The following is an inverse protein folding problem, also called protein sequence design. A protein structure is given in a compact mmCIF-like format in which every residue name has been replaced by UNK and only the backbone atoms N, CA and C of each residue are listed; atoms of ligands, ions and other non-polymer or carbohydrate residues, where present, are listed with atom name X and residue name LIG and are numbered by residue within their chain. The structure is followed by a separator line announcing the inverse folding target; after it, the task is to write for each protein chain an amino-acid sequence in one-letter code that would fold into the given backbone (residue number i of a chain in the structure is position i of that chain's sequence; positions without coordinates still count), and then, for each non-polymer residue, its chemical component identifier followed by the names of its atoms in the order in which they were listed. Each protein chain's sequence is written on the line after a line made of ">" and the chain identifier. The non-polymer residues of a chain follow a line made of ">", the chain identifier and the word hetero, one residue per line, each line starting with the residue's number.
data_IF_446781979753
#
_entry.id   IF_446781979753
#
_cell.length_a   1.000
_cell.length_b   1.000
_cell.length_c   1.000
_cell.angle_alpha   90.00
_cell.angle_beta   90.00
_cell.angle_gamma   90.00
#
_symmetry.space_group_name_H-M   'P 1'
#
loop_
_entity.id
_entity.type
_entity.pdbx_description
1 polymer ?
#
# COMPACT_ATOMS: atom_id res chain seq x y z
N UNK A 1 15.88 -4.60 28.35
CA UNK A 1 16.58 -4.73 27.37
C UNK A 1 15.59 -5.48 26.41
N UNK A 2 15.55 -5.05 25.05
CA UNK A 2 14.59 -5.27 24.18
C UNK A 2 14.90 -7.08 24.28
N UNK A 3 13.58 -7.81 24.44
CA UNK A 3 13.13 -8.86 24.27
C UNK A 3 13.81 -10.12 23.15
N UNK A 4 13.59 -9.34 21.94
CA UNK A 4 13.69 -9.96 20.96
C UNK A 4 15.55 -10.07 20.86
N UNK A 5 16.07 -8.84 21.16
CA UNK A 5 17.69 -9.30 21.85
C UNK A 5 17.74 -9.93 22.67
N UNK A 6 17.06 -10.32 24.10
CA UNK A 6 17.55 -11.39 24.76
C UNK A 6 17.55 -12.61 24.41
N UNK A 7 16.54 -12.99 23.43
CA UNK A 7 16.11 -14.15 22.85
C UNK A 7 16.97 -14.36 21.70
N UNK A 8 17.52 -13.20 21.32
CA UNK A 8 18.86 -13.69 20.42
C UNK A 8 19.90 -14.06 20.56
N UNK A 9 20.72 -13.58 22.28
CA UNK A 9 21.19 -14.28 22.85
C UNK A 9 21.47 -14.99 23.48
N UNK A 10 20.20 -15.40 24.04
CA UNK A 10 19.94 -16.96 24.23
C UNK A 10 19.80 -17.99 23.62
N UNK A 11 19.64 -18.02 22.05
CA UNK A 11 19.39 -18.61 21.00
C UNK A 11 17.83 -19.45 21.45
N UNK A 12 17.22 -18.68 21.80
CA UNK A 12 15.53 -18.86 22.12
C UNK A 12 14.45 -18.37 21.36
N UNK A 13 15.01 -17.76 20.18
CA UNK A 13 14.34 -16.93 19.32
C UNK A 13 13.50 -17.51 18.59
N UNK A 14 12.78 -19.15 18.54
CA UNK A 14 11.80 -19.70 18.61
C UNK A 14 11.32 -19.62 19.08
N UNK A 15 11.56 -19.72 20.34
CA UNK A 15 10.59 -19.79 21.82
C UNK A 15 9.92 -18.26 21.69
N UNK A 16 10.50 -17.18 21.46
CA UNK A 16 10.23 -15.94 21.53
C UNK A 16 9.05 -15.14 20.47
N UNK A 17 9.31 -15.66 19.47
CA UNK A 17 8.32 -16.08 17.96
C UNK A 17 6.87 -16.56 18.08
N UNK A 18 7.30 -17.96 19.06
CA UNK A 18 5.56 -18.51 19.30
C UNK A 18 4.98 -18.53 20.58
N UNK A 19 5.47 -17.56 21.61
CA UNK A 19 5.05 -17.55 22.64
C UNK A 19 5.75 -18.26 23.76
N UNK A 20 6.48 -19.04 23.34
CA UNK A 20 7.04 -19.85 24.51
C UNK A 20 8.11 -18.79 25.42
N UNK A 21 8.63 -20.13 26.34
CA UNK A 21 9.43 -19.35 27.52
C UNK A 21 8.74 -17.97 28.09
N UNK A 22 10.29 -17.57 28.86
CA UNK A 22 9.84 -16.20 29.80
C UNK A 22 9.86 -15.12 28.91
N UNK A 23 9.64 -14.82 28.02
CA UNK A 23 9.84 -13.52 27.58
C UNK A 23 7.89 -13.01 27.77
N UNK A 24 7.25 -13.22 27.67
CA UNK A 24 5.86 -12.61 27.91
C UNK A 24 5.14 -12.40 29.26
N UNK A 25 4.96 -11.81 30.42
CA UNK A 25 4.00 -11.59 31.46
C UNK A 25 2.53 -12.56 31.10
N UNK A 26 2.02 -13.76 31.79
CA UNK A 26 0.98 -13.96 31.48
C UNK A 26 0.07 -12.96 32.10
N UNK A 27 -0.87 -11.93 31.44
CA UNK A 27 -1.41 -11.20 32.59
C UNK A 27 -3.48 -11.99 31.80
N UNK A 28 -3.40 -12.77 32.71
CA UNK A 28 -4.85 -13.21 32.76
C UNK A 28 -5.62 -12.35 33.17
N UNK A 29 -5.89 -11.26 32.54
CA UNK A 29 -7.30 -10.73 33.21
C UNK A 29 -8.15 -10.68 31.70
N UNK A 30 -8.06 -11.18 30.50
CA UNK A 30 -9.13 -10.80 29.83
C UNK A 30 -9.32 -12.31 28.78
N UNK A 31 -9.88 -13.45 29.02
CA UNK A 31 -10.05 -14.73 28.59
C UNK A 31 -9.69 -14.71 27.65
N UNK A 32 -8.82 -14.68 26.29
CA UNK A 32 -8.97 -15.18 25.19
C UNK A 32 -7.28 -15.62 25.03
N UNK A 33 -6.98 -16.85 24.70
CA UNK A 33 -5.42 -17.51 24.27
C UNK A 33 -5.01 -17.01 23.36
N UNK A 34 -3.08 -17.28 23.22
CA UNK A 34 -2.51 -16.77 22.05
C UNK A 34 -2.34 -15.67 21.43
N UNK A 35 -3.65 -14.71 21.28
CA UNK A 35 -3.42 -13.32 20.36
C UNK A 35 -2.95 -12.38 20.59
N UNK A 36 -2.69 -12.39 22.11
CA UNK A 36 -1.71 -11.01 22.66
C UNK A 36 -0.63 -11.20 23.23
N UNK A 37 0.39 -12.40 22.58
CA UNK A 37 1.83 -12.43 22.37
C UNK A 37 2.16 -12.15 21.46
N UNK A 38 1.80 -12.40 20.08
CA UNK A 38 2.55 -11.72 18.76
C UNK A 38 2.40 -10.41 18.54
N UNK A 39 1.69 -9.67 18.69
CA UNK A 39 1.64 -8.51 18.63
C UNK A 39 2.25 -7.67 19.62
N UNK A 40 2.88 -8.23 21.41
CA UNK A 40 3.95 -7.85 21.52
C UNK A 40 5.21 -8.05 21.43
N UNK A 41 5.08 -9.62 20.97
CA UNK A 41 6.31 -9.93 20.36
C UNK A 41 6.93 -8.83 18.80
N UNK A 42 6.16 -9.04 18.37
CA UNK A 42 6.04 -8.08 16.86
C UNK A 42 6.63 -6.24 17.18
N UNK A 43 6.03 -5.76 18.46
CA UNK A 43 6.31 -4.68 19.44
C UNK A 43 8.02 -4.81 19.31
N UNK A 44 8.53 -6.01 19.91
CA UNK A 44 9.90 -6.06 20.53
C UNK A 44 10.68 -6.06 18.95
N UNK A 45 10.06 -7.05 18.06
CA UNK A 45 10.64 -6.86 16.75
C UNK A 45 11.24 -5.75 16.13
N UNK A 46 10.32 -4.88 15.89
CA UNK A 46 10.40 -3.60 15.57
C UNK A 46 10.90 -2.62 16.17
N UNK A 47 10.45 -2.66 17.56
CA UNK A 47 11.46 -1.45 18.24
C UNK A 47 13.11 -2.03 18.81
N UNK A 48 13.41 -3.60 18.36
CA UNK A 48 15.12 -3.68 17.75
C UNK A 48 15.77 -3.11 16.23
N UNK A 49 14.49 -3.28 15.35
CA UNK A 49 14.89 -2.23 14.73
C UNK A 49 14.80 -0.76 14.40
N UNK A 50 14.31 -0.08 15.05
CA UNK A 50 14.25 1.41 15.66
C UNK A 50 15.68 1.35 15.81
N UNK A 51 16.44 0.63 16.59
CA UNK A 51 17.36 0.65 17.56
C UNK A 51 18.81 0.32 16.66
N UNK A 52 18.60 -0.97 15.82
CA UNK A 52 19.88 -1.39 14.74
C UNK A 52 19.96 -1.25 13.55
N UNK A 53 18.54 -0.15 13.17
CA UNK A 53 18.38 -0.34 11.48
C UNK A 53 17.96 -0.97 10.93
N UNK A 54 16.76 -0.93 9.99
CA UNK A 54 15.63 -2.24 9.45
C UNK A 54 16.62 -3.44 9.02
N UNK A 55 17.19 -2.61 7.89
CA UNK A 55 18.25 -3.44 6.99
C UNK A 55 19.28 -4.76 7.71
N UNK A 56 19.33 -4.06 8.88
CA UNK A 56 20.03 -5.37 9.99
C UNK A 56 18.83 -6.00 10.27
N UNK A 57 17.67 -5.54 10.87
CA UNK A 57 16.59 -6.03 11.51
C UNK A 57 15.78 -6.99 10.00
N UNK A 58 16.14 -7.12 9.15
CA UNK A 58 15.68 -7.58 7.81
C UNK A 58 16.49 -9.03 7.89
N UNK A 59 18.17 -8.84 7.54
CA UNK A 59 19.16 -9.81 7.56
C UNK A 59 19.00 -10.97 8.83
N UNK A 60 18.61 -10.16 9.90
CA UNK A 60 18.48 -10.77 11.09
C UNK A 60 17.20 -11.29 10.95
N UNK A 61 15.85 -11.18 10.52
CA UNK A 61 14.78 -12.02 10.18
C UNK A 61 14.87 -13.10 9.17
N UNK A 62 15.84 -12.83 8.10
CA UNK A 62 15.85 -14.14 7.26
C UNK A 62 16.79 -15.14 7.73
N UNK A 63 17.52 -14.63 8.43
CA UNK A 63 18.67 -15.74 9.30
C UNK A 63 17.47 -16.43 9.99
N UNK A 64 16.67 -15.54 11.14
CA UNK A 64 16.03 -16.35 12.23
C UNK A 64 15.16 -17.25 11.30
N UNK A 65 14.05 -16.76 10.35
CA UNK A 65 13.13 -17.78 9.51
C UNK A 65 13.83 -18.44 8.73
N UNK A 66 14.86 -18.65 8.45
CA UNK A 66 15.47 -19.96 7.92
C UNK A 66 15.70 -20.88 8.85
N UNK A 67 16.24 -20.51 9.98
CA UNK A 67 16.68 -21.14 11.01
C UNK A 67 15.61 -22.03 11.68
N UNK A 68 14.85 -21.06 11.48
CA UNK A 68 13.43 -22.03 12.16
C UNK A 68 12.68 -23.29 11.04
N UNK A 69 12.47 -22.85 9.60
CA UNK A 69 11.80 -23.50 9.02
C UNK A 69 12.62 -24.52 8.18
N UNK A 70 14.64 -24.81 8.22
CA UNK A 70 15.10 -25.54 7.94
C UNK A 70 15.02 -27.02 8.24
N UNK A 71 14.64 -27.26 9.80
CA UNK A 71 14.54 -28.58 10.39
C UNK A 71 13.39 -29.18 10.03
N UNK A 72 12.29 -28.67 9.33
CA UNK A 72 11.00 -29.12 9.03
C UNK A 72 10.19 -30.10 10.13
N UNK A 73 10.74 -29.10 10.90
CA UNK A 73 10.00 -29.42 12.14
C UNK A 73 8.46 -28.08 12.54
N UNK A 74 8.68 -27.09 12.10
CA UNK A 74 7.41 -26.13 11.75
C UNK A 74 6.34 -26.99 12.43
N UNK A 75 5.01 -26.71 13.20
CA UNK A 75 3.84 -26.67 13.31
C UNK A 75 3.26 -25.99 12.10
N UNK A 76 1.85 -26.88 11.92
CA UNK A 76 0.85 -25.79 11.14
C UNK A 76 0.53 -24.76 12.09
N UNK A 77 0.75 -24.25 13.32
CA UNK A 77 0.53 -23.14 14.36
C UNK A 77 1.58 -22.00 13.77
N UNK A 78 3.00 -22.86 13.92
CA UNK A 78 4.08 -21.86 14.17
C UNK A 78 3.96 -21.41 12.61
N UNK A 79 3.89 -22.17 11.99
CA UNK A 79 3.88 -21.82 10.26
C UNK A 79 3.07 -21.00 9.86
N UNK A 80 1.89 -20.52 10.07
CA UNK A 80 0.72 -19.27 9.96
C UNK A 80 1.48 -17.92 10.74
N UNK A 81 2.01 -18.62 12.04
CA UNK A 81 2.77 -16.87 12.75
C UNK A 81 3.70 -16.32 11.71
N UNK A 82 4.72 -17.40 11.29
CA UNK A 82 5.46 -16.57 10.16
C UNK A 82 4.93 -16.03 9.63
N UNK A 83 4.25 -16.30 8.61
CA UNK A 83 3.23 -15.71 7.78
C UNK A 83 2.73 -14.93 8.12
N UNK A 84 2.01 -14.98 9.29
CA UNK A 84 1.61 -13.25 9.93
C UNK A 84 2.73 -12.25 10.07
N UNK A 85 3.53 -12.49 10.76
CA UNK A 85 5.03 -11.69 11.12
C UNK A 85 5.20 -11.45 9.90
N UNK A 86 5.18 -12.23 8.56
CA UNK A 86 5.78 -11.07 7.57
C UNK A 86 4.79 -10.17 7.16
N UNK A 87 3.33 -10.47 6.76
CA UNK A 87 2.26 -9.87 6.77
C UNK A 87 2.00 -7.99 7.52
N UNK A 88 2.41 -8.44 9.54
CA UNK A 88 2.55 -7.17 10.13
C UNK A 88 3.74 -6.43 9.83
N UNK A 89 5.04 -7.09 9.27
CA UNK A 89 5.80 -6.02 8.80
C UNK A 89 5.39 -5.17 7.82
N UNK A 90 4.82 -5.64 6.68
CA UNK A 90 4.55 -4.96 5.31
C UNK A 90 3.70 -4.19 5.84
N UNK A 91 2.62 -4.32 6.56
CA UNK A 91 1.18 -3.52 7.33
C UNK A 91 2.19 -2.44 7.88
N UNK A 92 3.04 -2.36 8.92
CA UNK A 92 3.26 -1.39 9.95
C UNK A 92 4.13 -0.53 8.58
N UNK A 93 4.67 -1.03 8.03
CA UNK A 93 5.94 0.00 6.73
C UNK A 93 4.82 0.58 5.99
N UNK A 94 3.81 0.02 5.30
CA UNK A 94 3.29 1.08 5.19
C UNK A 94 1.99 2.23 5.77
N UNK A 95 2.01 2.24 6.82
CA UNK A 95 1.45 3.02 7.39
C UNK A 95 2.56 4.39 7.86
N UNK A 96 3.80 4.10 8.53
CA UNK A 96 4.77 4.60 8.67
C UNK A 96 5.14 5.44 8.42
N UNK A 97 5.08 5.84 7.01
CA UNK A 97 6.64 7.27 6.22
C UNK A 97 7.51 6.82 5.98
N UNK A 98 7.90 5.65 6.44
CA UNK A 98 9.29 5.12 7.03
C UNK A 98 9.73 4.14 5.50
N UNK A 99 10.65 4.87 4.60
CA UNK A 99 10.97 4.20 3.50
C UNK A 99 10.76 2.72 3.80
N UNK A 100 9.74 2.14 3.07
CA UNK A 100 9.07 0.83 3.18
C UNK A 100 10.12 0.15 2.34
N UNK A 101 10.44 -0.81 2.76
CA UNK A 101 10.30 -2.64 2.29
C UNK A 101 11.07 -2.77 1.15
N UNK A 102 12.29 -2.88 1.57
CA UNK A 102 13.24 -3.59 0.26
C UNK A 102 13.56 -4.80 0.67
N UNK A 103 12.86 -5.73 1.76
CA UNK A 103 13.05 -7.33 1.91
C UNK A 103 12.91 -8.00 0.69
N UNK A 104 13.56 -8.25 0.03
CA UNK A 104 13.32 -9.74 -1.09
C UNK A 104 14.03 -10.99 -0.32
N UNK A 105 13.29 -11.68 0.37
CA UNK A 105 13.55 -12.81 0.29
C UNK A 105 14.54 -13.59 -0.39
N UNK A 106 15.39 -14.35 0.25
CA UNK A 106 16.43 -15.05 -0.87
C UNK A 106 15.66 -16.38 -1.09
N UNK A 107 16.40 -16.92 -2.49
CA UNK A 107 15.69 -18.08 -3.01
C UNK A 107 15.17 -19.41 -1.91
N UNK A 108 16.72 -19.34 -1.14
CA UNK A 108 16.55 -20.28 0.20
C UNK A 108 15.10 -20.25 1.16
N UNK A 109 14.87 -19.10 1.26
CA UNK A 109 13.98 -18.73 2.27
C UNK A 109 12.42 -19.30 1.42
N UNK A 110 12.13 -18.86 0.31
CA UNK A 110 11.25 -19.05 -0.23
C UNK A 110 10.91 -20.75 -0.23
N UNK A 111 11.86 -21.42 -0.67
CA UNK A 111 12.25 -22.92 -0.82
C UNK A 111 11.85 -23.25 0.29
N UNK A 112 12.16 -22.57 1.22
CA UNK A 112 11.95 -23.39 2.97
C UNK A 112 10.28 -23.08 3.16
N UNK A 113 10.08 -22.26 3.09
CA UNK A 113 7.89 -21.43 2.74
C UNK A 113 7.67 -22.59 1.90
N UNK A 114 8.01 -23.22 0.74
CA UNK A 114 7.36 -23.70 -0.36
C UNK A 114 7.08 -25.62 0.78
N UNK A 115 8.56 -26.29 1.05
CA UNK A 115 8.54 -27.15 1.47
C UNK A 115 7.87 -27.39 2.66
N UNK A 116 7.44 -26.25 3.36
CA UNK A 116 6.63 -26.71 4.68
C UNK A 116 4.81 -26.74 4.58
N UNK A 117 5.15 -25.74 3.41
CA UNK A 117 3.45 -25.43 2.85
C UNK A 117 3.59 -26.97 2.29
N UNK A 118 3.90 -27.28 1.57
CA UNK A 118 3.49 -28.48 0.72
C UNK A 118 3.20 -30.09 2.07
N UNK A 119 4.11 -29.92 2.85
CA UNK A 119 3.72 -30.89 4.50
C UNK A 119 2.88 -30.46 5.54
N UNK A 120 2.37 -29.23 5.05
CA UNK A 120 1.48 -28.96 6.24
C UNK A 120 0.18 -28.55 5.60
N UNK A 121 0.09 -28.31 4.09
CA UNK A 121 -0.78 -28.22 3.24
C UNK A 121 -2.40 -29.28 3.75
N UNK A 122 -2.33 -29.92 4.44
CA UNK A 122 -3.50 -31.15 4.58
C UNK A 122 -3.80 -30.64 5.97
N UNK A 123 -3.32 -29.62 7.04
CA UNK A 123 -3.79 -29.06 7.98
C UNK A 123 -5.27 -28.00 7.91
N UNK A 124 -5.94 -28.41 9.57
CA UNK A 124 -7.29 -27.43 8.64
C UNK A 124 -7.06 -25.66 8.77
N UNK A 125 -5.59 -25.39 9.12
CA UNK A 125 -5.11 -23.88 8.82
C UNK A 125 -4.41 -23.62 7.11
N UNK A 126 -4.32 -24.63 6.46
CA UNK A 126 -4.12 -24.37 5.16
C UNK A 126 -4.89 -23.38 4.12
N UNK A 127 -6.00 -22.60 4.63
CA UNK A 127 -7.12 -22.13 4.03
C UNK A 127 -6.33 -20.80 4.36
N UNK A 128 -6.28 -20.92 6.12
CA UNK A 128 -5.43 -19.64 6.00
C UNK A 128 -3.97 -18.82 5.43
N UNK A 129 -3.09 -20.14 5.28
CA UNK A 129 -1.67 -20.29 4.57
C UNK A 129 -1.53 -19.45 3.38
N UNK A 130 -3.08 -20.16 2.40
CA UNK A 130 -3.26 -19.81 1.09
C UNK A 130 -4.14 -18.27 1.17
N UNK A 131 -4.48 -17.99 1.97
CA UNK A 131 -4.83 -16.49 2.35
C UNK A 131 -4.31 -15.30 2.37
N UNK A 132 -3.03 -15.78 3.10
CA UNK A 132 -2.21 -14.69 3.59
C UNK A 132 -0.79 -14.92 2.66
N UNK A 133 -0.53 -16.09 1.91
CA UNK A 133 0.25 -16.01 0.86
C UNK A 133 0.00 -15.04 -0.66
N UNK A 134 -1.34 -15.30 -0.47
CA UNK A 134 -1.84 -14.72 -1.94
C UNK A 134 -2.18 -13.37 -1.38
N UNK A 135 -2.63 -12.70 -0.23
CA UNK A 135 -2.69 -11.56 0.47
C UNK A 135 -0.90 -10.55 0.24
N UNK A 136 0.10 -11.24 0.58
CA UNK A 136 1.75 -10.72 0.56
C UNK A 136 1.57 -10.53 -1.21
N UNK A 137 1.77 -11.80 -2.40
CA UNK A 137 1.40 -11.88 -3.48
C UNK A 137 0.82 -10.55 -4.65
N UNK A 138 -0.58 -10.23 -3.83
CA UNK A 138 -1.60 -9.38 -4.40
C UNK A 138 -0.64 -7.93 -3.58
N UNK A 139 -0.97 -7.87 -2.51
CA UNK A 139 -0.69 -6.18 -1.80
C UNK A 139 0.94 -5.50 -2.07
N UNK A 140 1.54 -6.83 -1.67
CA UNK A 140 3.25 -6.31 -2.49
C UNK A 140 4.27 -7.14 -2.93
N UNK A 141 3.63 -7.76 -4.16
CA UNK A 141 4.33 -8.58 -5.49
C UNK A 141 5.73 -9.80 -4.80
N UNK A 142 4.69 -10.37 -3.58
CA UNK A 142 5.73 -11.10 -2.72
C UNK A 142 5.25 -12.60 -2.97
N UNK A 143 6.05 -13.07 -4.01
CA UNK A 143 6.06 -14.89 -3.74
C UNK A 143 6.95 -15.71 -3.01
N UNK A 144 5.78 -16.33 -1.79
CA UNK A 144 6.73 -16.53 -1.09
C UNK A 144 6.02 -18.43 -1.44
N UNK A 145 5.15 -18.52 -1.59
CA UNK A 145 4.91 -20.30 -1.62
C UNK A 145 4.56 -20.37 -3.54
N UNK A 146 4.97 -19.99 -4.59
CA UNK A 146 5.22 -19.95 -5.93
C UNK A 146 6.20 -19.22 -6.28
N UNK A 147 6.78 -19.95 -7.26
CA UNK A 147 8.47 -18.85 -8.23
C UNK A 147 7.52 -17.94 -8.78
N UNK A 148 8.29 -17.03 -8.37
CA UNK A 148 8.15 -15.49 -9.11
C UNK A 148 8.59 -15.62 -10.68
N UNK A 149 7.54 -14.68 -11.55
CA UNK A 149 7.39 -14.75 -12.30
C UNK A 149 8.61 -14.19 -13.62
N UNK A 150 9.31 -13.96 -12.63
CA UNK A 150 11.28 -13.49 -13.50
C UNK A 150 11.95 -13.76 -12.47
N UNK A 151 13.05 -13.62 -12.51
CA UNK A 151 14.28 -14.35 -11.64
C UNK A 151 14.71 -12.66 -11.03
N UNK A 152 15.09 -13.23 -9.43
CA UNK A 152 15.27 -11.77 -9.01
C UNK A 152 16.67 -11.75 -8.69
N UNK A 153 17.40 -11.81 -9.51
CA UNK A 153 19.25 -11.41 -9.79
C UNK A 153 19.55 -10.09 -10.56
N UNK A 154 20.44 -9.63 -9.48
CA UNK A 154 20.79 -8.31 -9.82
C UNK A 154 21.30 -7.67 -11.49
N UNK A 155 21.08 -7.96 -12.40
CA UNK A 155 20.94 -7.89 -13.78
C UNK A 155 19.84 -7.46 -14.66
N UNK A 156 19.11 -8.27 -14.26
CA UNK A 156 17.51 -8.10 -13.86
C UNK A 156 16.99 -7.11 -13.34
N UNK A 157 17.36 -6.68 -12.73
CA UNK A 157 16.47 -5.20 -12.00
C UNK A 157 17.14 -4.00 -11.91
N UNK A 158 16.54 -2.81 -11.65
CA UNK A 158 17.40 -1.60 -11.91
C UNK A 158 16.92 -1.43 -10.24
N UNK A 159 18.23 -1.25 -9.39
CA UNK A 159 18.39 -0.96 -7.73
C UNK A 159 18.00 0.21 -7.56
N UNK A 160 19.23 0.86 -8.11
CA UNK A 160 19.34 2.82 -8.08
C UNK A 160 19.76 3.17 -9.33
N UNK A 161 19.52 4.76 -8.94
CA UNK A 161 19.73 5.61 -10.31
C UNK A 161 20.23 7.24 -9.49
N UNK A 162 21.41 7.06 -9.48
CA UNK A 162 21.92 8.25 -9.28
C UNK A 162 21.24 9.37 -8.68
N UNK A 163 20.60 9.90 -8.00
CA UNK A 163 20.06 11.15 -7.91
C UNK A 163 19.93 13.19 -8.51
N UNK A 164 21.25 12.63 -9.08
CA UNK A 164 21.90 13.78 -9.76
C UNK A 164 21.47 13.44 -10.98
N UNK A 165 21.13 12.65 -11.52
CA UNK A 165 20.64 12.18 -12.90
C UNK A 165 19.75 13.21 -13.74
N UNK A 166 19.90 13.54 -14.84
CA UNK A 166 19.25 14.59 -15.28
C UNK A 166 18.88 14.35 -16.42
N UNK A 167 17.33 15.32 -16.83
CA UNK A 167 17.23 15.14 -18.12
C UNK A 167 16.30 13.53 -18.15
N UNK A 168 16.40 12.98 -19.81
CA UNK A 168 15.35 11.86 -20.04
C UNK A 168 16.80 10.68 -20.08
N UNK A 169 15.69 9.68 -18.71
CA UNK A 169 16.28 8.10 -18.71
C UNK A 169 15.48 7.08 -19.38
N UNK A 170 16.75 6.44 -19.63
CA UNK A 170 16.52 4.79 -20.36
C UNK A 170 16.50 4.18 -19.58
N UNK A 171 15.78 3.21 -19.30
CA UNK A 171 16.29 1.89 -18.45
C UNK A 171 16.41 0.71 -19.85
N UNK A 172 17.86 0.41 -19.35
CA UNK A 172 18.52 -0.73 -20.05
C UNK A 172 17.44 -2.02 -20.69
N UNK A 173 17.56 -2.53 -21.52
CA UNK A 173 17.17 -3.43 -22.30
C UNK A 173 17.31 -4.66 -21.51
N UNK A 174 16.47 -5.63 -20.99
CA UNK A 174 16.88 -6.91 -20.13
C UNK A 174 16.04 -6.52 -18.52
N UNK A 175 16.38 -5.26 -18.48
CA UNK A 175 15.70 -4.88 -16.85
C UNK A 175 14.23 -5.33 -16.85
N UNK A 176 13.35 -6.39 -16.09
CA UNK A 176 12.66 -6.81 -15.81
C UNK A 176 11.81 -6.41 -14.43
N UNK A 177 12.44 -5.88 -13.90
CA UNK A 177 12.16 -4.75 -12.45
C UNK A 177 12.84 -3.48 -12.15
N UNK A 178 11.77 -2.88 -11.77
CA UNK A 178 12.52 -1.39 -11.06
C UNK A 178 11.64 -1.66 -9.67
N UNK A 179 13.55 -1.69 -8.76
CA UNK A 179 13.03 -1.79 -7.42
C UNK A 179 12.12 -0.57 -6.88
N UNK A 180 11.96 -0.97 -5.31
CA UNK A 180 11.81 0.34 -4.30
C UNK A 180 12.56 1.29 -4.32
N UNK A 181 12.15 2.32 -4.35
CA UNK A 181 13.43 3.55 -4.74
C UNK A 181 13.90 3.86 -5.42
N UNK A 182 13.89 2.86 -6.60
CA UNK A 182 15.21 3.17 -7.91
C UNK A 182 15.36 4.41 -8.17
N UNK A 183 14.31 5.37 -8.81
CA UNK A 183 14.23 6.82 -8.73
C UNK A 183 14.14 7.89 -7.90
N UNK A 184 14.01 7.07 -6.67
CA UNK A 184 13.95 7.67 -5.26
C UNK A 184 14.55 9.51 -5.35
N UNK A 185 13.76 10.29 -5.66
CA UNK A 185 14.87 12.02 -5.23
C UNK A 185 15.72 12.44 -6.32
N UNK A 186 15.13 11.56 -7.45
CA UNK A 186 16.13 11.76 -8.83
C UNK A 186 15.23 13.26 -9.31
N UNK A 187 15.17 14.19 -8.51
CA UNK A 187 14.48 15.54 -9.01
C UNK A 187 15.14 16.07 -10.17
N UNK A 188 16.00 15.46 -10.95
CA UNK A 188 16.38 16.39 -12.31
C UNK A 188 15.91 15.20 -13.44
N UNK A 189 15.51 14.80 -13.20
CA UNK A 189 14.57 13.49 -14.23
C UNK A 189 13.67 14.37 -14.98
N UNK A 190 13.28 14.23 -16.22
CA UNK A 190 12.25 14.50 -16.84
C UNK A 190 11.30 14.13 -17.56
N UNK A 191 11.91 12.90 -17.90
CA UNK A 191 10.98 11.46 -18.43
C UNK A 191 11.66 10.11 -18.32
N UNK A 192 10.94 9.37 -18.29
CA UNK A 192 11.69 7.91 -17.97
C UNK A 192 11.18 7.09 -19.26
N UNK A 193 11.82 6.63 -20.10
CA UNK A 193 11.23 5.35 -20.97
C UNK A 193 11.74 3.96 -20.62
N UNK A 194 10.79 2.99 -20.32
CA UNK A 194 10.86 1.50 -20.18
C UNK A 194 11.06 0.66 -21.18
N UNK A 195 11.40 -0.25 -21.52
CA UNK A 195 11.67 -0.97 -22.57
C UNK A 195 10.46 -2.10 -22.20
N UNK A 196 10.16 -2.75 -23.33
CA UNK A 196 8.92 -4.00 -23.03
C UNK A 196 9.51 -5.34 -22.39
N UNK A 197 10.68 -5.15 -21.75
CA UNK A 197 11.41 -6.71 -21.02
C UNK A 197 10.76 -5.91 -19.36
N UNK A 198 10.31 -4.80 -19.42
CA UNK A 198 9.74 -4.64 -18.08
C UNK A 198 8.64 -5.22 -17.72
N UNK A 199 8.06 -5.64 -16.39
CA UNK A 199 7.15 -6.55 -15.83
C UNK A 199 6.88 -5.95 -14.33
N UNK A 200 7.56 -5.34 -13.46
CA UNK A 200 7.25 -4.71 -12.29
C UNK A 200 7.77 -3.61 -12.01
N UNK A 201 6.44 -2.33 -11.45
CA UNK A 201 7.33 -1.36 -10.64
C UNK A 201 6.64 -1.05 -9.07
N UNK A 202 7.77 -1.25 -8.55
CA UNK A 202 7.51 -1.39 -7.11
C UNK A 202 7.61 -0.24 -6.30
N UNK A 203 7.00 -0.54 -5.04
CA UNK A 203 6.68 0.70 -4.22
C UNK A 203 8.01 1.83 -4.17
N UNK A 204 7.61 3.04 -4.43
CA UNK A 204 8.13 4.28 -4.01
C UNK A 204 9.29 4.49 -5.50
N UNK A 205 9.10 3.45 -6.23
CA UNK A 205 10.04 3.78 -7.44
C UNK A 205 10.65 5.01 -7.49
N UNK A 206 9.84 5.82 -8.14
CA UNK A 206 9.72 7.39 -8.76
C UNK A 206 9.17 8.43 -7.78
N UNK A 207 9.28 8.28 -6.48
CA UNK A 207 8.87 9.24 -5.61
C UNK A 207 10.07 10.74 -5.61
N UNK A 208 9.26 11.48 -4.68
CA UNK A 208 10.01 12.67 -5.16
C UNK A 208 10.69 13.18 -6.22
N UNK A 209 10.64 12.19 -7.38
CA UNK A 209 10.89 12.76 -8.89
C UNK A 209 10.23 13.54 -9.08
N UNK A 210 10.57 14.85 -8.93
CA UNK A 210 10.06 16.55 -8.66
C UNK A 210 9.71 17.05 -10.15
N UNK A 211 10.86 16.79 -11.29
CA UNK A 211 11.05 17.37 -12.65
C UNK A 211 10.20 16.05 -13.71
N UNK A 212 9.72 15.33 -13.03
CA UNK A 212 9.41 14.39 -14.03
C UNK A 212 7.99 14.38 -14.56
N UNK A 213 7.90 14.85 -15.79
CA UNK A 213 7.27 15.07 -16.56
C UNK A 213 6.03 14.00 -17.26
N UNK A 214 6.65 12.91 -17.72
CA UNK A 214 6.19 11.82 -19.02
C UNK A 214 6.72 10.77 -18.02
N UNK A 215 6.40 9.56 -18.07
CA UNK A 215 6.53 8.36 -18.50
C UNK A 215 5.62 7.48 -18.92
N UNK A 216 6.94 6.75 -19.61
CA UNK A 216 6.08 5.52 -20.92
C UNK A 216 6.21 3.93 -19.76
N UNK A 217 4.82 3.86 -19.43
CA UNK A 217 4.95 2.13 -18.57
C UNK A 217 5.07 1.47 -19.61
N UNK A 218 5.71 0.23 -19.73
CA UNK A 218 5.94 -0.47 -20.91
C UNK A 218 4.28 -1.54 -20.70
N UNK A 219 4.21 -2.00 -22.17
CA UNK A 219 2.51 -2.67 -22.18
C UNK A 219 2.58 -4.45 -21.41
N UNK A 220 4.42 -4.56 -21.15
CA UNK A 220 3.99 -5.70 -20.23
C UNK A 220 3.79 -5.42 -18.75
N UNK A 221 3.70 -4.60 -18.20
CA UNK A 221 3.52 -4.09 -16.51
C UNK A 221 2.48 -4.41 -15.97
N UNK A 222 2.59 -5.55 -15.13
CA UNK A 222 1.66 -6.11 -14.92
C UNK A 222 0.85 -5.76 -13.17
N UNK A 223 2.37 -5.59 -12.33
CA UNK A 223 1.94 -4.39 -10.94
C UNK A 223 2.54 -3.27 -10.96
N UNK A 224 1.89 -2.12 -10.40
CA UNK A 224 2.02 -0.72 -9.94
C UNK A 224 2.06 -1.12 -8.25
N UNK A 225 3.68 -0.82 -7.67
CA UNK A 225 3.66 -0.85 -6.38
C UNK A 225 2.74 0.73 -6.04
N UNK A 226 2.78 0.65 -4.83
CA UNK A 226 1.92 1.67 -3.81
C UNK A 226 3.36 3.11 -3.86
N UNK A 227 2.73 4.21 -3.99
CA UNK A 227 3.64 5.72 -3.97
C UNK A 227 4.09 6.03 -5.30
N UNK A 228 3.79 4.77 -6.30
CA UNK A 228 5.34 4.87 -7.14
C UNK A 228 5.57 6.26 -7.41
N UNK A 229 4.70 6.79 -7.90
CA UNK A 229 4.98 8.24 -8.36
C UNK A 229 4.42 9.32 -7.40
N UNK A 230 4.83 9.40 -6.46
CA UNK A 230 4.45 10.33 -5.54
C UNK A 230 5.37 11.11 -4.73
N UNK A 231 4.71 12.32 -4.74
CA UNK A 231 5.63 14.21 -4.94
C UNK A 231 6.30 14.00 -6.30
N UNK A 232 5.41 13.37 -7.67
CA UNK A 232 6.18 13.34 -9.03
C UNK A 232 5.31 14.85 -9.19
N UNK A 233 5.43 16.09 -8.82
CA UNK A 233 4.66 17.53 -9.01
C UNK A 233 4.63 18.06 -10.42
N UNK A 234 5.43 17.30 -11.51
CA UNK A 234 5.48 17.69 -13.10
C UNK A 234 4.72 16.96 -13.70
N UNK A 235 4.68 15.75 -13.15
CA UNK A 235 3.58 14.65 -14.24
C UNK A 235 2.60 15.33 -14.73
N UNK A 236 2.38 15.08 -15.74
CA UNK A 236 1.10 15.61 -16.44
C UNK A 236 -0.13 15.08 -16.94
N UNK A 237 0.38 13.69 -16.89
CA UNK A 237 -0.65 12.66 -17.93
C UNK A 237 0.07 10.85 -17.41
N UNK A 238 -0.77 10.55 -16.86
CA UNK A 238 -0.39 9.06 -16.81
C UNK A 238 -1.44 8.12 -17.71
N UNK A 239 -0.78 6.82 -18.90
CA UNK A 239 -1.39 5.81 -19.33
C UNK A 239 -1.17 4.94 -18.65
N UNK A 240 -1.98 4.00 -18.50
CA UNK A 240 -1.86 2.34 -17.95
C UNK A 240 -2.11 1.61 -19.08
N UNK A 241 -1.42 0.60 -19.66
CA UNK A 241 -1.36 -0.46 -19.77
C UNK A 241 -2.36 -1.20 -19.89
N UNK A 242 -2.80 -2.39 -20.68
CA UNK A 242 -3.72 -3.63 -20.62
C UNK A 242 -3.60 -4.69 -20.35
N UNK A 243 -2.34 -4.48 -19.41
CA UNK A 243 -1.17 -5.62 -18.81
C UNK A 243 -1.58 -5.65 -17.35
N UNK A 244 -1.86 -4.32 -16.73
CA UNK A 244 -1.76 -3.83 -15.73
C UNK A 244 -2.90 -4.33 -14.65
N UNK A 245 -2.51 -4.86 -14.19
CA UNK A 245 -3.26 -6.12 -13.36
C UNK A 245 -3.98 -4.97 -12.12
N UNK A 246 -2.97 -4.72 -11.58
CA UNK A 246 -3.34 -3.86 -9.65
C UNK A 246 -2.13 -2.75 -9.34
N UNK A 247 -2.95 -2.00 -9.24
CA UNK A 247 -2.77 -0.13 -8.97
C UNK A 247 -2.46 0.02 -6.94
N UNK A 248 -1.63 0.09 -6.67
CA UNK A 248 -1.88 0.36 -5.35
C UNK A 248 -2.38 1.28 -4.74
N UNK A 249 -2.17 1.23 -3.55
CA UNK A 249 -2.91 2.91 -2.68
C UNK A 249 -1.55 3.93 -3.17
N UNK A 250 -2.38 5.24 -3.13
CA UNK A 250 -1.40 6.62 -3.51
C UNK A 250 -0.37 6.80 -4.51
N UNK A 251 -0.66 5.52 -5.43
CA UNK A 251 0.51 5.87 -6.53
C UNK A 251 0.40 6.97 -7.34
N UNK A 252 -0.50 7.80 -7.11
CA UNK A 252 -0.23 9.33 -7.97
C UNK A 252 -0.33 10.23 -6.24
N UNK A 253 -0.01 10.10 -5.27
CA UNK A 253 0.10 11.37 -4.16
C UNK A 253 0.57 12.11 -5.08
N UNK A 254 0.40 13.33 -4.41
CA UNK A 254 1.17 14.73 -4.72
C UNK A 254 1.42 14.89 -6.21
N UNK A 255 0.93 14.19 -6.96
CA UNK A 255 0.84 14.60 -8.46
C UNK A 255 0.33 15.68 -9.31
N UNK A 256 0.50 16.83 -8.23
CA UNK A 256 -0.18 18.17 -8.27
C UNK A 256 -0.41 18.72 -9.81
N UNK A 257 0.61 18.44 -10.73
CA UNK A 257 -0.06 19.07 -12.37
C UNK A 257 -0.60 17.65 -13.25
N UNK A 258 -0.76 16.78 -12.47
CA UNK A 258 -1.60 15.62 -13.54
C UNK A 258 -3.02 15.85 -13.50
N UNK A 259 -3.25 16.11 -14.84
CA UNK A 259 -4.61 16.90 -15.50
C UNK A 259 -5.44 15.14 -16.20
N UNK A 260 -5.18 14.13 -16.41
CA UNK A 260 -5.64 13.03 -16.55
C UNK A 260 -5.04 11.82 -16.45
N UNK A 261 -5.97 10.39 -16.30
CA UNK A 261 -5.13 9.51 -16.87
C UNK A 261 -5.89 8.64 -17.41
N UNK A 262 -5.11 8.24 -18.60
CA UNK A 262 -5.87 6.84 -19.32
C UNK A 262 -5.59 5.89 -19.29
N UNK A 263 -6.33 4.67 -20.25
CA UNK A 263 -6.46 3.25 -19.79
C UNK A 263 -6.58 2.37 -20.93
N UNK A 264 -5.71 1.87 -21.05
CA UNK A 264 -6.16 0.56 -22.69
C UNK A 264 -7.68 0.06 -22.44
N UNK A 265 -8.00 0.16 -23.57
CA UNK A 265 -10.03 0.00 -23.72
C UNK A 265 -9.89 -1.38 -23.58
N UNK A 266 -8.74 -2.62 -23.30
CA UNK A 266 -8.49 -3.91 -23.09
C UNK A 266 -7.93 -4.31 -21.64
N UNK A 267 -7.96 -3.32 -20.90
CA UNK A 267 -7.58 -3.77 -19.56
C UNK A 267 -8.58 -4.20 -19.04
N UNK A 268 -8.47 -5.19 -18.49
CA UNK A 268 -9.23 -5.76 -17.36
C UNK A 268 -10.06 -5.81 -16.20
N UNK A 269 -9.09 -4.45 -15.30
CA UNK A 269 -9.20 -4.50 -14.17
C UNK A 269 -9.54 -3.05 -13.87
N UNK A 270 -8.87 -1.92 -14.73
CA UNK A 270 -9.30 -0.53 -14.63
C UNK A 270 -9.63 0.16 -16.01
N UNK A 271 -10.44 1.32 -15.57
CA UNK A 271 -11.16 2.26 -17.15
C UNK A 271 -10.65 3.50 -16.77
N UNK A 272 -10.78 4.10 -17.95
CA UNK A 272 -10.75 6.07 -17.52
C UNK A 272 -12.24 6.66 -18.10
N UNK A 273 -12.44 7.24 -16.77
CA UNK A 273 -13.54 8.15 -17.59
C UNK A 273 -13.48 9.72 -16.83
N UNK A 274 -13.67 10.53 -17.92
CA UNK A 274 -13.36 11.85 -18.24
C UNK A 274 -12.17 12.32 -17.10
N UNK A 275 -10.84 11.46 -17.97
CA UNK A 275 -9.49 11.48 -17.18
C UNK A 275 -9.23 10.85 -15.60
N UNK A 276 -10.51 10.47 -14.76
CA UNK A 276 -10.41 10.07 -13.83
C UNK A 276 -10.22 8.59 -13.88
N UNK A 277 -9.37 7.87 -12.87
CA UNK A 277 -9.32 6.18 -13.07
C UNK A 277 -10.47 5.55 -12.24
N UNK A 278 -10.76 4.42 -12.62
CA UNK A 278 -11.72 3.53 -12.00
C UNK A 278 -11.47 2.28 -12.19
N UNK A 279 -12.15 1.51 -10.96
CA UNK A 279 -12.16 0.03 -11.50
C UNK A 279 -13.17 -0.15 -12.75
N UNK A 280 -12.56 -1.18 -13.49
CA UNK A 280 -13.35 -1.63 -14.68
C UNK A 280 -14.82 -1.71 -14.55
N UNK A 281 -15.68 -2.14 -13.34
CA UNK A 281 -16.67 -2.17 -13.10
C UNK A 281 -17.43 -0.92 -12.84
N UNK A 282 -16.81 0.46 -13.07
CA UNK A 282 -17.03 1.69 -12.45
C UNK A 282 -17.47 1.58 -10.59
N UNK A 283 -17.53 0.80 -10.15
CA UNK A 283 -17.76 0.56 -8.00
C UNK A 283 -16.80 1.39 -7.49
N UNK A 284 -15.63 1.39 -8.11
CA UNK A 284 -14.55 2.23 -7.49
C UNK A 284 -13.78 3.47 -7.67
N UNK A 285 -13.77 4.61 -7.29
CA UNK A 285 -13.00 5.86 -7.82
C UNK A 285 -11.54 5.66 -7.02
N UNK A 286 -11.04 5.02 -7.88
CA UNK A 286 -9.47 5.36 -7.77
C UNK A 286 -8.85 6.40 -7.39
N UNK A 287 -8.99 7.24 -8.90
CA UNK A 287 -8.09 8.70 -8.35
C UNK A 287 -8.88 9.63 -9.61
N UNK A 288 -8.82 10.84 -8.85
CA UNK A 288 -9.01 11.93 -9.39
C UNK A 288 -7.72 12.92 -9.47
N UNK A 289 -7.54 13.19 -10.85
CA UNK A 289 -6.03 14.04 -11.24
C UNK A 289 -6.39 15.25 -10.31
N UNK A 290 -5.45 15.72 -10.10
CA UNK A 290 -4.74 17.14 -8.92
C UNK A 290 -5.44 18.45 -9.41
N UNK A 291 -5.12 18.40 -10.80
CA UNK A 291 -5.01 19.27 -12.21
C UNK A 291 -6.22 19.34 -12.94
N UNK A 292 -7.29 18.41 -12.26
CA UNK A 292 -8.28 18.17 -13.11
C UNK A 292 -9.07 19.56 -13.06
N UNK A 293 -9.62 19.81 -14.66
CA UNK A 293 -10.24 21.18 -14.65
C UNK A 293 -11.29 21.56 -14.47
N UNK A 294 -11.99 20.20 -13.60
CA UNK A 294 -13.29 20.28 -13.00
C UNK A 294 -13.65 21.08 -11.90
N UNK A 295 -14.80 21.98 -11.81
CA UNK A 295 -15.19 22.71 -11.00
C UNK A 295 -16.16 22.17 -10.04
N UNK A 296 -17.11 21.25 -10.53
CA UNK A 296 -18.13 20.67 -10.01
C UNK A 296 -17.74 18.98 -10.54
N UNK A 297 -17.41 18.48 -9.58
CA UNK A 297 -16.83 16.87 -9.41
C UNK A 297 -17.98 16.11 -9.01
N UNK A 298 -18.93 15.45 -10.10
CA UNK A 298 -20.07 14.53 -9.88
C UNK A 298 -19.01 13.09 -9.60
N UNK A 299 -19.38 12.43 -8.76
CA UNK A 299 -18.85 11.23 -8.84
C UNK A 299 -20.38 10.26 -9.81
N UNK A 300 -19.87 9.27 -10.27
CA UNK A 300 -21.25 8.64 -10.90
C UNK A 300 -22.46 8.03 -10.10
N UNK A 301 -23.30 7.71 -10.05
CA UNK A 301 -23.94 6.55 -9.89
C UNK A 301 -23.64 5.05 -10.04
N UNK A 302 -23.53 4.19 -9.42
CA UNK A 302 -23.01 3.36 -9.37
C UNK A 302 -21.58 3.04 -8.89
N UNK A 303 -21.05 3.80 -8.27
CA UNK A 303 -20.18 3.74 -7.86
C UNK A 303 -20.35 3.48 -6.12
N UNK A 304 -19.82 2.63 -5.51
CA UNK A 304 -20.22 2.11 -4.30
C UNK A 304 -18.90 2.42 -3.36
N UNK A 305 -17.38 2.69 -3.84
CA UNK A 305 -16.37 3.04 -2.74
C UNK A 305 -15.49 4.06 -3.69
N UNK A 306 -14.90 4.33 -2.38
CA UNK A 306 -13.91 6.07 -2.98
C UNK A 306 -12.62 5.95 -2.31
N UNK A 307 -11.31 5.53 -2.67
CA UNK A 307 -9.95 4.78 -2.26
C UNK A 307 -9.61 6.38 -1.35
N UNK A 308 -8.48 6.00 -0.60
CA UNK A 308 -7.91 6.69 -0.10
C UNK A 308 -7.30 7.90 -1.12
N UNK A 309 -7.46 8.92 -0.60
CA UNK A 309 -6.21 10.20 -1.65
C UNK A 309 -7.32 10.22 -2.87
N UNK A 310 -8.09 9.75 -3.18
CA UNK A 310 -8.66 9.47 -4.50
C UNK A 310 -8.51 11.18 -5.23
N UNK A 311 -9.07 12.09 -4.42
CA UNK A 311 -9.08 13.40 -4.71
C UNK A 311 -8.56 13.95 -3.54
N UNK A 312 -7.04 14.40 -4.03
CA UNK A 312 -6.17 14.53 -3.51
C UNK A 312 -5.66 15.84 -4.30
N UNK A 313 -5.10 17.06 -3.57
CA UNK A 313 -4.82 18.50 -4.08
C UNK A 313 -5.01 19.06 -4.74
N UNK A 314 -6.55 19.15 -4.96
CA UNK A 314 -7.15 19.89 -6.23
C UNK A 314 -7.19 21.19 -5.76
N UNK A 315 -7.02 22.31 -6.62
CA UNK A 315 -7.64 23.43 -6.49
C UNK A 315 -8.12 24.05 -7.69
N UNK A 316 -8.85 23.04 -8.49
CA UNK A 316 -10.19 23.43 -9.00
C UNK A 316 -11.37 22.82 -8.89
N UNK A 317 -11.17 22.31 -7.83
CA UNK A 317 -13.00 21.17 -7.51
C UNK A 317 -13.02 22.13 -6.30
N UNK A 318 -15.01 22.59 -6.54
CA UNK A 318 -15.33 23.65 -5.47
C UNK A 318 -16.52 22.47 -4.93
N UNK A 319 -16.71 21.99 -5.64
CA UNK A 319 -18.19 21.24 -5.45
C UNK A 319 -18.18 19.63 -5.91
N UNK A 320 -18.46 18.58 -4.84
CA UNK A 320 -18.43 17.19 -4.91
C UNK A 320 -19.48 16.70 -5.16
N UNK A 321 -20.04 15.86 -5.57
CA UNK A 321 -21.20 15.45 -5.23
C UNK A 321 -21.13 13.68 -5.26
N UNK A 322 -21.20 13.27 -4.67
CA UNK A 322 -21.32 11.85 -4.06
C UNK A 322 -22.62 10.85 -4.21
N UNK A 323 -22.55 10.20 -5.06
CA UNK A 323 -23.69 9.16 -5.09
C UNK A 323 -24.22 8.73 -4.16
N UNK A 324 -25.99 8.31 -4.55
CA UNK A 324 -26.63 7.12 -3.46
C UNK A 324 -25.84 5.87 -3.85
N UNK A 325 -25.91 5.58 -4.36
CA UNK A 325 -24.90 3.84 -4.32
C UNK A 325 -23.55 3.96 -3.09
N UNK A 326 -22.91 4.88 -2.94
CA UNK A 326 -21.68 4.80 -1.97
C UNK A 326 -21.94 4.47 -0.56
N UNK A 327 -21.23 3.10 -0.64
CA UNK A 327 -21.36 2.27 0.62
C UNK A 327 -19.72 2.68 1.61
N UNK A 328 -18.67 3.30 1.40
CA UNK A 328 -17.10 3.20 1.74
C UNK A 328 -16.47 4.47 1.23
N UNK A 329 -16.09 5.20 2.08
CA UNK A 329 -14.84 6.19 1.51
C UNK A 329 -14.09 5.59 2.71
N UNK A 330 -12.67 5.69 2.20
CA UNK A 330 -11.26 5.32 2.80
C UNK A 330 -10.97 6.41 3.58
N UNK A 331 -10.20 6.87 4.26
CA UNK A 331 -9.22 7.98 4.96
C UNK A 331 -8.61 8.56 4.15
N UNK A 332 -8.98 9.86 4.18
CA UNK A 332 -8.36 10.89 3.19
C UNK A 332 -8.72 10.62 1.99
N UNK A 333 -9.38 10.26 1.75
CA UNK A 333 -10.41 10.01 0.05
C UNK A 333 -10.33 11.29 -0.44
N UNK A 334 -10.40 12.75 0.27
CA UNK A 334 -10.86 13.90 0.14
C UNK A 334 -9.76 14.51 1.20
N UNK A 335 -8.24 15.35 0.12
CA UNK A 335 -7.55 15.60 1.32
C UNK A 335 -6.64 16.74 0.37
N UNK A 336 -6.51 17.52 1.23
CA UNK A 336 -5.48 18.77 0.41
C UNK A 336 -5.55 19.74 -0.45
N UNK A 337 -7.48 19.86 -0.96
CA UNK A 337 -8.21 20.45 -1.76
C UNK A 337 -8.65 21.87 -1.63
N UNK A 338 -8.05 22.98 -1.19
CA UNK A 338 -8.12 24.02 -0.54
C UNK A 338 -9.57 24.87 -1.01
N UNK A 339 -9.86 24.70 -2.10
CA UNK A 339 -11.12 25.24 -2.78
C UNK A 339 -12.19 24.25 -2.75
N UNK A 340 -11.95 22.88 -2.19
CA UNK A 340 -13.08 22.50 -2.18
C UNK A 340 -14.23 22.75 -0.64
N UNK A 341 -15.32 23.28 -1.26
CA UNK A 341 -16.30 24.10 -0.27
C UNK A 341 -17.59 23.94 -0.47
N UNK A 342 -17.75 22.47 -1.46
CA UNK A 342 -19.13 21.94 -1.31
C UNK A 342 -19.10 20.54 -1.36
N UNK A 343 -20.00 20.07 -0.55
CA UNK A 343 -20.21 17.92 -0.32
C UNK A 343 -21.36 18.27 -0.69
N UNK A 344 -22.34 17.50 -1.60
CA UNK A 344 -23.32 16.99 -1.46
C UNK A 344 -23.87 15.33 -1.67
N UNK A 345 -24.92 14.63 -1.22
CA UNK A 345 -24.47 13.30 -1.03
C UNK A 345 -26.12 13.31 -1.30
N UNK A 346 -26.14 12.43 -2.32
CA UNK A 346 -26.96 11.56 -2.55
C UNK A 346 -28.42 12.41 -3.32
N UNK A 347 -28.46 13.49 -3.37
CA UNK A 347 -29.13 14.37 -4.03
C UNK A 347 -30.20 15.10 -3.17
N UNK A 348 -29.41 15.73 -1.96
CA UNK A 348 -30.17 16.67 -0.75
C UNK A 348 -28.81 18.15 -0.80
N UNK A 349 -29.76 19.16 -1.19
CA UNK A 349 -28.17 20.23 -0.96
C UNK A 349 -28.17 20.67 0.40
N UNK A 350 -27.22 20.83 0.77
CA UNK A 350 -26.88 20.96 2.13
C UNK A 350 -26.18 22.24 1.67
N UNK A 351 -27.15 23.26 2.82
CA UNK A 351 -26.36 25.02 2.76
C UNK A 351 -26.10 25.18 4.06
N UNK A 352 -25.00 26.27 3.94
CA UNK A 352 -23.90 26.63 5.53
C UNK A 352 -23.25 25.85 5.64
N UNK A 353 -21.78 25.71 4.99
CA UNK A 353 -20.39 25.02 5.51
C UNK A 353 -19.55 25.77 4.98
N UNK A 354 -18.32 24.88 5.68
CA UNK A 354 -16.72 25.17 5.63
C UNK A 354 -16.10 24.27 5.85
N UNK A 355 -15.26 23.93 4.79
CA UNK A 355 -14.10 23.23 4.51
C UNK A 355 -12.88 23.62 5.31
N UNK A 356 -12.81 22.74 6.20
CA UNK A 356 -11.24 23.19 6.80
C UNK A 356 -10.01 21.72 6.88
N UNK A 357 -9.37 22.09 6.20
CA UNK A 357 -8.46 21.03 6.20
C UNK A 357 -8.62 19.08 5.50
N UNK A 358 -9.84 19.56 4.26
CA UNK A 358 -10.60 18.55 3.85
C UNK A 358 -11.39 17.89 4.70
N UNK A 359 -11.92 18.77 5.99
CA UNK A 359 -13.17 18.27 6.77
C UNK A 359 -14.40 19.03 6.55
N UNK A 360 -15.28 18.45 6.03
CA UNK A 360 -17.10 19.35 6.29
C UNK A 360 -17.56 19.62 7.48
N UNK A 361 -17.56 20.98 8.14
CA UNK A 361 -18.09 21.39 9.36
C UNK A 361 -19.10 22.64 8.77
N UNK A 362 -20.35 22.05 9.31
CA UNK A 362 -21.71 23.20 9.07
C UNK A 362 -21.68 24.11 10.03
N UNK A 363 -22.28 25.45 9.74
CA UNK A 363 -21.99 26.71 10.51
C UNK A 363 -22.92 26.73 11.38
N UNK A 364 -22.73 25.58 12.79
CA UNK A 364 -23.30 26.37 13.96
C UNK A 364 -22.82 25.72 15.13
N UNK A 365 -21.54 26.40 15.61
CA UNK A 365 -20.57 25.88 16.31
C UNK A 365 -20.68 24.52 17.52
N UNK A 366 -21.15 23.65 17.02
CA UNK A 366 -20.73 22.09 17.03
C UNK A 366 -21.26 21.37 15.80
N UNK A 367 -20.26 20.93 15.48
CA UNK A 367 -19.92 20.25 14.19
C UNK A 367 -20.28 18.97 14.09
N UNK A 368 -21.32 18.48 12.78
CA UNK A 368 -22.57 17.63 12.91
C UNK A 368 -22.03 17.04 11.50
N UNK A 369 -22.34 15.91 11.38
CA UNK A 369 -21.17 14.86 10.07
C UNK A 369 -22.88 14.31 9.98
N UNK A 370 -23.46 13.87 8.68
CA UNK A 370 -24.41 13.32 8.36
C UNK A 370 -23.69 11.91 7.50
N UNK A 371 -23.93 10.90 8.27
CA UNK A 371 -23.44 9.45 7.68
C UNK A 371 -24.76 8.40 7.69
N UNK A 372 -24.71 7.41 6.63
CA UNK A 372 -25.37 6.41 6.20
C UNK A 372 -25.52 5.46 7.10
N UNK A 373 -27.07 5.28 7.75
CA UNK A 373 -27.33 4.66 8.76
C UNK A 373 -26.40 3.71 8.57
N UNK A 374 -26.25 2.92 8.16
CA UNK A 374 -25.67 1.55 8.11
C UNK A 374 -23.79 1.45 7.83
N UNK A 375 -23.48 2.93 7.15
CA UNK A 375 -21.70 2.70 7.26
C UNK A 375 -21.04 2.63 8.51
N UNK A 376 -20.26 1.43 8.38
CA UNK A 376 -19.01 1.39 9.12
C UNK A 376 -17.91 2.91 9.06
N UNK A 377 -17.94 3.74 10.36
CA UNK A 377 -17.08 4.57 10.92
C UNK A 377 -15.79 3.80 11.44
N UNK A 378 -14.68 3.94 10.85
CA UNK A 378 -13.24 3.54 11.45
C UNK A 378 -12.95 4.79 12.50
N UNK A 379 -12.53 4.73 13.96
CA UNK A 379 -12.70 5.45 14.88
C UNK A 379 -11.55 6.63 15.21
N UNK A 380 -10.35 6.13 14.16
CA UNK A 380 -9.52 6.97 13.74
C UNK A 380 -9.90 8.44 13.09
N UNK A 381 -11.75 8.58 12.41
CA UNK A 381 -12.11 9.66 12.05
C UNK A 381 -12.39 10.61 13.00
N UNK A 382 -12.65 10.49 14.18
CA UNK A 382 -13.14 10.86 15.27
C UNK A 382 -12.26 12.25 15.94
N UNK A 383 -11.10 12.08 16.33
CA UNK A 383 -10.23 13.08 17.17
C UNK A 383 -10.46 14.42 17.31
N UNK A 384 -11.84 14.88 16.71
CA UNK A 384 -12.40 16.73 16.91
C UNK A 384 -14.08 16.60 16.77
N UNK A 385 -15.05 15.57 16.75
CA UNK A 385 -16.20 15.96 16.07
C UNK A 385 -17.12 14.89 17.00
N UNK A 386 -18.53 15.58 16.95
CA UNK A 386 -19.68 14.87 17.41
C UNK A 386 -20.31 14.40 16.30
N UNK A 387 -21.23 13.20 16.21
CA UNK A 387 -21.40 12.52 15.36
C UNK A 387 -23.27 12.43 15.49
N UNK A 388 -23.81 12.62 14.50
CA UNK A 388 -25.23 13.12 14.66
C UNK A 388 -25.49 11.49 13.59
N UNK A 389 -26.51 10.75 13.74
CA UNK A 389 -26.76 9.91 12.96
C UNK A 389 -28.56 10.47 12.80
N UNK A 390 -28.80 10.41 11.43
CA UNK A 390 -30.46 10.56 11.19
C UNK A 390 -30.57 9.35 9.99
#
# INVERSE_FOLDING_TARGET
>A
MNKYLQAIERNEVRDFLFGYGEYFEKNYEWGEEAGHNQAQAFGYIISYGEEIGFDKLFRRLEFDFTSILENNDISAFEYAYMLYYIEELFHYYADTKRRPFDWTPSDRLCDLYRLNFERLKNSDLCESYLREADFLKRNYNYYLLEKAPYERNSKTTLHEVPQDTVGEYVVPEGIIRIRNYAFDGCRHITSVKMPDSVRSIEWYAFKDCTSLESVSISPNVDFIGGHVFDGCTKLKSLFIPASVRRINSRVLRGCISLSKIEVAEDNKYYTSKDGMLYSKDMTTLIKCPSAIEIRDLIIPDGVTTIEGNAICGSVKIKSVYLPKSLKQIYRSSIYDCPNVSELHIGVKDLTNFHVVNGILSLVDQQCTYYVPVDAEIDELMLYHCKIVRE
#
